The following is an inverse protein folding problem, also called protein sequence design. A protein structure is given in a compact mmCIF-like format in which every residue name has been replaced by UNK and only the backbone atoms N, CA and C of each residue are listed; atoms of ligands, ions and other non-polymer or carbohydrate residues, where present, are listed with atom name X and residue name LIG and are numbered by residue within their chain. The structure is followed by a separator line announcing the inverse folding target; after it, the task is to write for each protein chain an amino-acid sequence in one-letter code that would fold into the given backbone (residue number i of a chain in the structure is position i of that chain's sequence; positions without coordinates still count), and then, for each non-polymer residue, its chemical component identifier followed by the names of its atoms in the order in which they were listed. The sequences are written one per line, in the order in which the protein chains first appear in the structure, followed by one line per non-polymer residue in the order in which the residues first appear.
data_IF_168422633702
#
_entry.id   IF_168422633702
#
_cell.length_a   1.000
_cell.length_b   1.000
_cell.length_c   1.000
_cell.angle_alpha   90.00
_cell.angle_beta   90.00
_cell.angle_gamma   90.00
#
_symmetry.space_group_name_H-M   'P 1'
#
loop_
_entity.id
_entity.type
_entity.pdbx_description
1 polymer ?
#
# COMPACT_ATOMS: atom_id res chain seq x y z
N UNK A 1 7.37 -3.37 29.64
CA UNK A 1 6.00 -2.95 28.32
C UNK A 1 7.05 -2.52 27.31
N UNK A 2 6.95 -3.89 26.23
CA UNK A 2 7.38 -3.81 25.09
C UNK A 2 7.29 -2.38 24.18
N UNK A 3 7.80 -1.39 23.61
CA UNK A 3 7.89 -0.76 22.72
C UNK A 3 8.02 -1.39 21.88
N UNK A 4 6.68 -2.05 21.04
CA UNK A 4 6.99 -2.11 19.65
C UNK A 4 7.43 -0.74 19.20
N UNK A 5 8.55 -0.62 18.20
CA UNK A 5 8.03 0.23 17.24
C UNK A 5 7.69 -0.64 15.77
N UNK A 6 6.62 0.19 15.62
CA UNK A 6 6.02 -0.60 14.21
C UNK A 6 7.11 0.52 13.13
N UNK A 7 7.44 -0.09 12.57
CA UNK A 7 8.18 0.13 11.33
C UNK A 7 7.11 0.99 10.49
N UNK A 8 7.33 2.65 10.34
CA UNK A 8 6.80 3.48 9.39
C UNK A 8 7.59 3.46 8.10
N UNK A 9 8.82 2.80 8.41
CA UNK A 9 8.95 2.05 6.77
C UNK A 9 8.99 1.33 5.84
N UNK A 10 8.45 0.99 4.97
CA UNK A 10 7.93 -0.10 3.57
C UNK A 10 9.26 -0.46 3.98
N UNK A 11 9.43 -2.14 3.69
CA UNK A 11 9.94 -2.97 3.54
C UNK A 11 9.81 -3.62 1.99
N UNK A 12 9.35 -2.85 1.10
CA UNK A 12 9.08 -3.15 -0.28
C UNK A 12 9.66 -4.63 -0.68
N UNK A 13 8.46 -5.07 0.24
CA UNK A 13 7.42 -6.48 0.48
C UNK A 13 6.50 -6.92 -0.30
N UNK A 14 5.66 -6.01 -1.12
CA UNK A 14 4.76 -6.42 -1.79
C UNK A 14 3.35 -6.79 -0.79
N UNK A 15 3.53 -6.80 0.15
CA UNK A 15 2.31 -7.96 1.03
C UNK A 15 1.44 -6.82 0.82
N UNK A 16 1.19 -5.80 1.46
CA UNK A 16 0.33 -4.98 1.65
C UNK A 16 -0.33 -4.07 0.19
N UNK A 17 0.59 -4.61 -0.87
CA UNK A 17 0.13 -4.07 -2.14
C UNK A 17 -0.70 -4.79 -3.09
N UNK A 18 -0.65 -6.10 -2.68
CA UNK A 18 -1.22 -7.49 -3.59
C UNK A 18 -2.28 -8.24 -3.10
N UNK A 19 -2.62 -7.62 -2.16
CA UNK A 19 -3.95 -8.76 -1.79
C UNK A 19 -4.59 -8.01 -0.09
N UNK A 20 -4.30 -6.38 -0.15
CA UNK A 20 -4.82 -6.07 0.85
C UNK A 20 -6.27 -5.32 1.14
N UNK A 21 -7.16 -5.66 1.53
CA UNK A 21 -8.62 -6.09 0.87
C UNK A 21 -9.24 -4.46 0.78
N UNK A 22 -8.77 -3.79 1.61
CA UNK A 22 -9.41 -2.60 2.19
C UNK A 22 -8.15 -1.16 2.64
N UNK A 23 -8.02 -0.40 1.44
CA UNK A 23 -7.43 0.91 2.41
C UNK A 23 -8.24 2.13 1.96
N UNK A 24 -9.28 2.18 3.16
CA UNK A 24 -9.77 3.86 3.07
C UNK A 24 -9.36 5.35 2.82
N UNK A 25 -9.79 5.49 2.31
CA UNK A 25 -9.06 7.05 2.42
C UNK A 25 -9.96 8.17 2.70
N UNK A 26 -9.46 9.20 3.50
CA UNK A 26 -10.39 10.17 3.72
C UNK A 26 -9.76 10.97 2.85
N UNK A 27 -10.29 12.00 2.47
CA UNK A 27 -10.72 13.74 1.84
C UNK A 27 -9.50 13.96 1.87
N UNK A 28 -8.45 14.56 2.60
CA UNK A 28 -7.25 14.78 2.56
C UNK A 28 -6.44 13.84 1.67
N UNK A 29 -6.24 12.44 2.24
CA UNK A 29 -5.52 11.17 1.59
C UNK A 29 -5.59 11.83 0.31
N UNK A 30 -7.19 11.77 -0.39
CA UNK A 30 -7.58 11.94 -1.86
C UNK A 30 -6.65 12.99 -2.46
N UNK A 31 -7.12 14.05 -1.87
CA UNK A 31 -6.41 15.57 -2.22
C UNK A 31 -4.86 15.51 -1.84
N UNK A 32 -4.20 14.64 -1.11
CA UNK A 32 -2.74 14.86 -1.17
C UNK A 32 -2.62 14.10 -2.41
N UNK A 33 -3.26 13.02 -2.88
CA UNK A 33 -2.63 11.89 -3.98
C UNK A 33 -3.02 12.32 -5.25
N UNK A 34 -4.11 13.05 -5.57
CA UNK A 34 -4.43 13.61 -6.82
C UNK A 34 -3.24 14.93 -6.70
N UNK A 35 -2.99 15.53 -5.93
CA UNK A 35 -1.67 16.78 -6.13
C UNK A 35 -0.45 15.77 -6.75
N UNK A 36 -0.47 14.83 -5.81
CA UNK A 36 1.08 14.13 -5.88
C UNK A 36 1.41 13.55 -7.63
N UNK A 37 0.01 13.19 -8.01
CA UNK A 37 0.35 12.57 -9.15
C UNK A 37 -0.55 12.88 -10.22
N UNK A 38 -1.18 13.93 -10.27
CA UNK A 38 -2.15 14.94 -11.21
C UNK A 38 -3.15 14.32 -11.54
N UNK A 39 -4.04 12.95 -11.35
CA UNK A 39 -5.00 12.41 -11.47
C UNK A 39 -6.17 12.49 -10.47
N UNK A 40 -7.40 12.47 -11.29
CA UNK A 40 -8.47 12.85 -10.27
C UNK A 40 -8.38 11.40 -9.40
N UNK A 41 -9.27 11.56 -8.29
CA UNK A 41 -9.60 10.83 -7.36
C UNK A 41 -10.53 9.19 -7.31
N UNK A 42 -11.32 9.70 -8.56
CA UNK A 42 -12.24 8.51 -9.16
C UNK A 42 -11.42 7.66 -10.03
N UNK A 43 -10.02 8.39 -10.39
CA UNK A 43 -8.96 7.18 -11.31
C UNK A 43 -8.75 6.24 -10.28
N UNK A 44 -8.38 6.28 -8.87
CA UNK A 44 -7.54 5.99 -8.16
C UNK A 44 -8.19 5.08 -6.88
N UNK A 45 -9.50 5.49 -7.21
CA UNK A 45 -10.40 4.90 -5.73
C UNK A 45 -11.74 4.48 -6.36
N UNK A 46 -12.61 3.61 -5.43
CA UNK A 46 -13.71 3.02 -5.55
C UNK A 46 -14.42 3.62 -4.40
N UNK A 47 -15.65 3.68 -5.04
CA UNK A 47 -16.75 3.77 -3.72
C UNK A 47 -17.94 2.71 -3.22
N UNK A 48 -17.86 2.86 -1.73
CA UNK A 48 -18.45 1.59 -1.46
C UNK A 48 -20.25 1.45 -2.02
N UNK A 49 -20.78 2.69 -1.86
CA UNK A 49 -22.20 2.84 -2.40
C UNK A 49 -22.11 4.33 -2.67
N UNK A 50 -23.26 4.14 -3.68
CA UNK A 50 -23.85 6.11 -3.91
C UNK A 50 -23.99 6.44 -2.89
N UNK A 51 -24.77 5.77 -1.64
CA UNK A 51 -25.12 6.52 -0.18
C UNK A 51 -24.33 7.27 0.56
N UNK A 52 -23.03 6.38 0.31
CA UNK A 52 -22.02 6.60 1.30
C UNK A 52 -21.19 7.27 0.63
N UNK A 53 -20.13 8.75 1.03
CA UNK A 53 -19.51 9.04 0.84
C UNK A 53 -17.98 8.38 1.18
N UNK A 54 -17.44 6.91 1.11
CA UNK A 54 -16.55 6.25 2.09
C UNK A 54 -16.01 5.72 0.47
N UNK A 55 -14.76 5.89 0.35
CA UNK A 55 -13.97 5.78 -1.07
C UNK A 55 -12.25 4.64 -0.33
N UNK A 56 -12.46 3.76 -1.09
CA UNK A 56 -11.27 2.83 -1.00
C UNK A 56 -10.43 3.25 -2.03
N UNK A 57 -9.17 3.01 -1.79
CA UNK A 57 -8.06 2.41 -2.96
C UNK A 57 -8.47 1.85 -4.06
N UNK A 58 -8.20 1.94 -5.29
CA UNK A 58 -8.59 0.98 -6.05
C UNK A 58 -7.27 -0.08 -6.41
N UNK A 59 -7.76 -1.46 -6.68
CA UNK A 59 -6.68 -2.65 -7.08
C UNK A 59 -6.77 -2.66 -8.82
N UNK A 60 -6.20 -2.91 -8.94
CA UNK A 60 -6.32 -3.53 -10.83
C UNK A 60 -6.61 -4.94 -10.41
N UNK A 61 -6.74 -5.53 -12.07
CA UNK A 61 -7.54 -6.43 -12.19
C UNK A 61 -7.15 -7.46 -11.51
N UNK A 62 -5.68 -7.56 -11.42
CA UNK A 62 -4.48 -8.55 -11.04
C UNK A 62 -4.55 -8.60 -9.78
N UNK A 63 -4.96 -8.10 -8.82
CA UNK A 63 -5.12 -7.82 -7.36
C UNK A 63 -4.46 -6.81 -6.75
N UNK A 64 -3.35 -6.20 -7.99
CA UNK A 64 -1.99 -5.56 -7.37
C UNK A 64 -2.97 -3.36 -6.93
N UNK A 65 -2.21 -2.95 -6.10
CA UNK A 65 -2.31 -1.87 -5.77
C UNK A 65 -2.12 -0.71 -7.02
N UNK A 66 -3.34 0.40 -7.18
CA UNK A 66 -3.10 1.05 -8.40
C UNK A 66 -1.95 1.65 -8.24
N UNK A 67 -1.35 2.11 -6.87
CA UNK A 67 -0.11 2.99 -7.17
C UNK A 67 1.40 2.08 -6.67
N UNK A 68 1.38 0.75 -6.67
CA UNK A 68 2.55 -0.54 -6.91
C UNK A 68 3.00 -0.57 -8.02
N UNK A 69 4.75 -0.31 -7.98
CA UNK A 69 5.50 -0.52 -9.47
C UNK A 69 6.05 -1.58 -8.96
N UNK A 70 6.52 -2.52 -9.78
CA UNK A 70 6.87 -4.17 -10.15
C UNK A 70 8.06 -3.75 -11.07
N UNK A 71 9.25 -3.82 -11.02
CA UNK A 71 10.91 -4.05 -11.88
C UNK A 71 11.32 -4.96 -11.36
N UNK A 72 11.59 -6.12 -12.45
CA UNK A 72 12.42 -7.41 -12.26
C UNK A 72 11.92 -8.27 -10.86
N UNK A 73 11.19 -8.06 -10.40
CA UNK A 73 10.95 -8.80 -8.89
C UNK A 73 11.02 -7.33 -7.91
N UNK A 74 11.83 -6.46 -8.01
CA UNK A 74 11.64 -4.84 -7.40
C UNK A 74 10.16 -4.44 -7.03
N UNK A 75 10.02 -3.99 -5.74
CA UNK A 75 8.37 -3.71 -5.58
C UNK A 75 8.90 -1.97 -4.54
N UNK A 76 7.88 -1.34 -5.67
CA UNK A 76 8.00 0.06 -4.87
C UNK A 76 6.38 0.94 -5.14
N UNK A 77 6.53 1.71 -4.52
CA UNK A 77 5.22 2.28 -4.50
C UNK A 77 5.46 3.68 -4.81
N UNK A 78 4.31 4.19 -6.43
CA UNK A 78 4.73 5.81 -6.84
C UNK A 78 4.13 6.37 -5.79
N UNK A 79 3.52 6.31 -4.66
CA UNK A 79 2.97 7.69 -4.13
C UNK A 79 3.57 7.54 -2.85
N UNK A 80 5.07 7.31 -2.29
CA UNK A 80 5.29 6.48 -1.39
C UNK A 80 5.00 7.76 -0.17
N UNK A 81 5.58 8.82 -0.93
CA UNK A 81 5.41 10.33 0.16
C UNK A 81 4.09 10.73 0.47
N UNK A 82 2.89 10.56 -0.10
CA UNK A 82 1.21 10.47 0.22
C UNK A 82 0.94 9.28 0.85
N UNK A 83 1.34 7.98 1.27
CA UNK A 83 0.67 6.79 1.58
C UNK A 83 0.04 7.04 2.39
N UNK A 84 -1.62 6.63 1.89
CA UNK A 84 -2.58 6.63 3.16
C UNK A 84 -2.11 6.30 4.59
N UNK A 85 -2.73 6.54 5.75
CA UNK A 85 -2.54 5.96 7.14
C UNK A 85 -2.25 4.87 7.58
N UNK A 86 -3.03 3.92 6.64
CA UNK A 86 -3.06 3.03 6.43
C UNK A 86 -1.91 1.87 5.99
N UNK A 87 -1.23 2.43 5.02
CA UNK A 87 -0.34 1.93 4.23
C UNK A 87 0.87 2.84 4.95
N UNK A 88 1.06 3.90 5.83
CA UNK A 88 2.10 3.98 6.79
C UNK A 88 2.55 3.22 7.71
N UNK A 89 0.90 2.51 8.28
CA UNK A 89 1.37 2.18 9.73
C UNK A 89 1.45 0.62 9.40
N UNK A 90 1.73 0.40 8.01
CA UNK A 90 1.83 -1.27 7.52
C UNK A 90 3.27 -1.37 8.07
N UNK A 91 3.66 -2.58 8.61
CA UNK A 91 2.72 -3.65 9.23
C UNK A 91 2.53 -3.08 10.74
N UNK A 92 1.15 -3.23 10.78
CA UNK A 92 0.81 -2.84 12.28
C UNK A 92 0.88 -4.24 13.59
N UNK A 93 0.82 -5.06 13.41
CA UNK A 93 1.00 -6.21 13.90
C UNK A 93 2.01 -7.63 13.81
N UNK A 94 2.48 -7.94 14.41
CA UNK A 94 3.91 -8.69 14.94
C UNK A 94 3.72 -10.09 13.71
N UNK A 95 2.54 -10.76 13.32
CA UNK A 95 2.37 -11.38 12.15
C UNK A 95 2.53 -10.78 10.88
N UNK A 96 1.86 -9.35 10.94
CA UNK A 96 2.33 -8.94 9.69
C UNK A 96 3.88 -8.60 9.64
N UNK A 97 4.68 -8.55 10.54
CA UNK A 97 5.71 -8.18 10.21
C UNK A 97 7.05 -9.45 10.03
N UNK A 98 6.61 -10.51 10.57
CA UNK A 98 7.24 -11.41 9.99
C UNK A 98 6.92 -12.09 8.90
N UNK A 99 5.67 -11.93 8.06
CA UNK A 99 5.29 -12.03 7.03
C UNK A 99 5.80 -11.70 6.12
N UNK A 100 5.73 -10.18 6.12
CA UNK A 100 6.81 -9.33 5.48
C UNK A 100 8.27 -8.85 5.07
N UNK A 101 9.06 -10.05 6.47
CA UNK A 101 10.34 -10.04 6.83
C UNK A 101 10.60 -11.47 5.86
N UNK A 102 9.66 -12.60 6.29
CA UNK A 102 10.09 -13.49 4.75
C UNK A 102 9.27 -13.49 3.64
N UNK A 103 9.08 -12.30 2.66
CA UNK A 103 8.98 -12.16 1.74
C UNK A 103 9.76 -11.26 1.22
N UNK A 104 10.08 -10.32 1.92
CA UNK A 104 11.56 -9.40 1.89
C UNK A 104 12.04 -10.69 1.35
N UNK A 105 12.96 -11.26 2.22
CA UNK A 105 14.03 -12.45 2.04
C UNK A 105 13.97 -13.02 0.93
N UNK A 106 12.83 -13.43 0.57
CA UNK A 106 12.26 -14.48 -0.59
C UNK A 106 12.66 -13.68 -2.13
N UNK A 107 12.20 -12.32 -2.38
CA UNK A 107 12.18 -11.33 -3.11
C UNK A 107 13.98 -11.31 -3.41
N UNK A 108 15.25 -10.62 -2.69
CA UNK A 108 16.00 -10.33 -2.38
C UNK A 108 17.02 -11.87 -3.19
N UNK A 109 16.58 -13.35 -2.62
CA UNK A 109 16.97 -14.64 -3.24
C UNK A 109 16.76 -14.36 -4.24
N UNK A 110 15.72 -14.41 -5.09
CA UNK A 110 15.26 -14.51 -6.88
C UNK A 110 16.08 -13.38 -7.20
N UNK A 111 16.56 -12.40 -6.66
CA UNK A 111 17.00 -11.20 -7.37
C UNK A 111 18.56 -11.51 -7.63
N UNK A 112 18.77 -12.27 -7.07
CA UNK A 112 20.34 -12.48 -7.04
C UNK A 112 20.80 -13.80 -8.00
N UNK A 113 20.36 -14.28 -8.37
CA UNK A 113 20.55 -15.18 -9.90
C UNK A 113 20.04 -14.98 -10.87
#
# INVERSE_FOLDING_TARGET
MDNIILSETCRKCALCCKDYPFVELSQNEMYELEKLTGLSFDVFTNRKSEAVEEYFLQFLENGDCFFLNENNGDYSCRVYEARPRICRNYPSKPSQNEVCASNREMILRKNSG
#
